data_IF_660844340420
#
_entry.id   IF_660844340420
#
_cell.length_a   1.000
_cell.length_b   1.000
_cell.length_c   1.000
_cell.angle_alpha   90.00
_cell.angle_beta   90.00
_cell.angle_gamma   90.00
#
_symmetry.space_group_name_H-M   'P 1'
#
loop_
_entity.id
_entity.type
_entity.pdbx_description
1 polymer ?
#
# COMPACT_ATOMS: atom_id res chain seq x y z
N UNK A 1 24.99 0.59 4.18
CA UNK A 1 24.16 -0.96 4.76
C UNK A 1 22.82 -0.74 5.65
N UNK A 2 22.01 0.05 5.07
CA UNK A 2 20.67 1.12 5.80
C UNK A 2 19.74 1.24 4.76
N UNK A 3 19.34 0.12 3.83
CA UNK A 3 18.00 -0.07 3.12
C UNK A 3 16.30 -0.94 3.41
N UNK A 4 17.27 -1.71 4.97
CA UNK A 4 16.06 -2.75 5.10
C UNK A 4 15.13 -2.14 5.99
N UNK A 5 15.36 -0.79 7.28
CA UNK A 5 14.24 -1.00 8.05
C UNK A 5 13.07 -0.09 7.28
N UNK A 6 13.04 0.60 6.08
CA UNK A 6 12.07 0.36 5.34
C UNK A 6 11.05 -0.47 5.01
N UNK A 7 11.52 -1.31 4.37
CA UNK A 7 10.62 -2.42 3.85
C UNK A 7 10.09 -3.11 5.10
N UNK A 8 10.98 -3.56 6.20
CA UNK A 8 10.55 -3.77 7.44
C UNK A 8 9.17 -2.61 8.09
N UNK A 9 9.14 -2.03 8.08
CA UNK A 9 8.15 -1.08 8.41
C UNK A 9 6.94 -1.01 7.69
N UNK A 10 7.06 -0.94 6.35
CA UNK A 10 6.15 -0.98 4.92
C UNK A 10 5.40 -2.80 5.47
N UNK A 11 6.39 -3.42 5.61
CA UNK A 11 5.73 -4.99 5.88
C UNK A 11 5.10 -4.99 6.95
N UNK A 12 5.25 -4.29 8.80
CA UNK A 12 4.80 -4.21 9.54
C UNK A 12 3.30 -3.01 9.32
N UNK A 13 3.15 -2.21 8.67
CA UNK A 13 2.17 -1.17 8.13
C UNK A 13 1.28 -2.37 7.34
N UNK A 14 1.65 -2.95 6.44
CA UNK A 14 0.79 -3.97 5.90
C UNK A 14 -0.23 -5.21 6.67
N UNK A 15 0.02 -5.37 8.13
CA UNK A 15 -0.58 -6.22 8.90
C UNK A 15 -1.46 -6.04 9.53
N UNK A 16 -2.82 -5.70 8.85
CA UNK A 16 -4.23 -5.45 9.16
C UNK A 16 -5.15 -6.23 9.57
N UNK A 17 -6.03 -5.46 10.17
CA UNK A 17 -7.64 -6.57 10.84
C UNK A 17 -7.89 -7.16 9.84
N UNK A 18 -7.53 -6.81 8.30
CA UNK A 18 -8.50 -7.34 7.05
C UNK A 18 -7.81 -8.15 6.29
N UNK A 19 -7.92 -9.69 6.42
CA UNK A 19 -7.01 -10.59 5.54
C UNK A 19 -7.07 -9.84 3.81
N UNK A 20 -8.21 -10.12 3.20
CA UNK A 20 -8.18 -9.71 1.84
C UNK A 20 -7.06 -8.10 1.63
N UNK A 21 -6.70 -6.79 2.70
CA UNK A 21 -5.90 -6.05 2.31
C UNK A 21 -4.82 -6.62 2.58
N UNK A 22 -4.01 -7.47 3.86
CA UNK A 22 -2.75 -8.17 4.35
C UNK A 22 -2.47 -8.89 2.88
N UNK A 23 -3.38 -9.64 2.13
CA UNK A 23 -2.94 -10.39 0.83
C UNK A 23 -2.74 -9.91 0.14
N UNK A 24 -3.15 -8.31 -0.65
CA UNK A 24 -3.19 -7.84 -1.46
C UNK A 24 -1.67 -6.89 -1.64
N UNK A 25 -1.80 -5.83 -0.18
CA UNK A 25 -0.79 -4.97 0.00
C UNK A 25 0.66 -5.75 0.62
N UNK A 26 0.48 -7.70 0.89
CA UNK A 26 1.58 -8.39 0.93
C UNK A 26 2.32 -8.64 -1.00
N UNK A 27 1.57 -9.19 -1.84
CA UNK A 27 1.85 -9.62 -2.82
C UNK A 27 2.27 -7.75 -4.00
N UNK A 28 1.51 -7.13 -3.34
CA UNK A 28 2.40 -5.77 -3.94
C UNK A 28 3.66 -5.30 -3.15
N UNK A 29 3.75 -5.21 -1.73
CA UNK A 29 5.27 -5.43 -1.30
C UNK A 29 5.89 -6.34 -1.81
N UNK A 30 5.74 -7.88 -2.73
CA UNK A 30 6.44 -8.63 -2.93
C UNK A 30 6.69 -8.54 -4.14
N UNK A 31 6.21 -7.97 -5.04
CA UNK A 31 6.36 -7.04 -6.77
C UNK A 31 7.33 -6.13 -6.30
N UNK A 32 6.51 -5.12 -5.83
CA UNK A 32 7.44 -3.72 -5.76
C UNK A 32 8.94 -3.31 -4.64
N UNK A 33 8.68 -4.87 -4.36
CA UNK A 33 10.53 -4.67 -3.49
C UNK A 33 11.53 -3.79 -3.37
N UNK A 34 11.85 -4.16 -5.44
CA UNK A 34 13.29 -3.33 -5.41
C UNK A 34 12.92 -2.01 -5.96
N UNK A 35 11.86 -1.70 -6.54
CA UNK A 35 10.98 -0.59 -6.99
C UNK A 35 11.19 0.70 -4.51
N UNK A 36 10.73 -0.14 -4.13
CA UNK A 36 10.44 0.09 -2.40
C UNK A 36 11.93 0.42 -2.18
N UNK A 37 13.20 -0.33 -2.21
CA UNK A 37 14.27 -0.56 -1.42
C UNK A 37 14.88 0.84 -2.21
N UNK A 38 14.42 1.05 -3.71
CA UNK A 38 15.24 2.10 -4.25
C UNK A 38 14.49 3.42 -3.86
N UNK A 39 13.35 3.68 -3.57
CA UNK A 39 12.98 4.33 -2.72
C UNK A 39 12.09 5.10 -3.51
N UNK A 40 11.40 4.19 -4.63
CA UNK A 40 10.07 4.48 -5.21
C UNK A 40 9.06 4.54 -4.46
N UNK A 41 7.62 4.90 -4.44
CA UNK A 41 6.78 5.04 -3.52
C UNK A 41 6.87 5.52 -2.43
N UNK A 42 6.97 6.93 -2.21
CA UNK A 42 6.92 7.76 -0.89
C UNK A 42 5.57 8.03 -0.33
N UNK A 43 4.43 7.77 -1.05
CA UNK A 43 3.30 8.12 -0.75
C UNK A 43 2.59 6.60 -0.44
N UNK A 44 3.25 5.76 -0.35
CA UNK A 44 2.94 4.32 0.29
C UNK A 44 3.26 4.20 1.81
N UNK A 45 3.87 4.85 2.20
CA UNK A 45 3.48 4.55 3.90
C UNK A 45 2.95 5.75 4.15
N UNK A 46 1.92 6.96 3.08
CA UNK A 46 1.47 7.77 4.18
C UNK A 46 0.07 7.28 3.71
N UNK A 47 -0.04 5.93 2.43
CA UNK A 47 -1.75 5.49 2.20
C UNK A 47 -1.63 4.45 3.23
N UNK A 48 -0.43 3.56 3.85
CA UNK A 48 -1.02 2.74 5.26
C UNK A 48 -1.28 3.07 6.54
N UNK A 49 -0.87 4.37 6.49
CA UNK A 49 -1.21 5.28 7.47
C UNK A 49 -2.12 5.65 7.73
N UNK A 50 -3.39 5.13 6.67
CA UNK A 50 -4.69 5.71 6.83
C UNK A 50 -5.17 4.36 7.16
N UNK A 51 -6.63 4.45 7.53
CA UNK A 51 -7.49 3.15 8.46
C UNK A 51 -8.22 2.41 7.37
N UNK A 52 -8.27 1.19 7.58
CA UNK A 52 -8.42 -0.10 7.10
C UNK A 52 -9.92 0.06 6.54
N UNK A 53 -10.58 0.63 6.78
CA UNK A 53 -12.43 0.60 6.55
C UNK A 53 -12.17 1.90 4.91
N UNK A 54 -11.49 2.83 5.16
CA UNK A 54 -11.13 3.72 4.29
C UNK A 54 -10.25 3.22 2.95
N UNK A 55 -9.11 2.53 3.06
CA UNK A 55 -7.97 1.75 2.40
C UNK A 55 -8.91 0.52 1.45
N UNK A 56 -9.83 0.12 2.10
CA UNK A 56 -10.70 -0.82 1.77
C UNK A 56 -11.82 -0.46 0.57
N UNK A 57 -12.15 0.84 0.66
CA UNK A 57 -13.60 1.94 0.57
C UNK A 57 -13.11 1.85 -1.01
N UNK A 58 -11.52 2.73 -1.03
CA UNK A 58 -11.13 3.17 -2.37
C UNK A 58 -10.73 1.87 -3.11
N UNK A 59 -10.17 1.03 -2.76
CA UNK A 59 -9.96 -0.01 -3.61
C UNK A 59 -11.80 -1.12 -4.28
N UNK A 60 -12.00 -0.84 -3.48
CA UNK A 60 -13.38 -1.49 -4.32
C UNK A 60 -13.93 -0.89 -5.00
N UNK A 61 -13.59 0.58 -5.39
CA UNK A 61 -14.07 1.69 -6.12
C UNK A 61 -15.44 1.98 -4.89
N UNK A 62 -15.48 2.23 -3.98
CA UNK A 62 -16.77 2.37 -2.95
C UNK A 62 -16.94 4.03 -3.25
N UNK A 63 -17.55 4.56 -2.44
CA UNK A 63 -18.27 5.75 -2.36
C UNK A 63 -17.30 7.15 -2.30
N UNK A 64 -15.77 6.84 -1.66
CA UNK A 64 -15.37 8.12 -1.18
C UNK A 64 -13.88 7.64 -2.08
N UNK A 65 -13.61 9.13 -3.45
CA UNK A 65 -12.21 8.99 -4.03
C UNK A 65 -11.25 8.97 -2.79
N UNK A 66 -9.88 8.31 -3.31
CA UNK A 66 -8.53 8.77 -2.80
C UNK A 66 -8.20 10.24 -3.26
N UNK A 67 -7.55 10.73 -2.13
CA UNK A 67 -6.64 12.22 -2.60
C UNK A 67 -5.89 11.73 -4.03
N UNK A 68 -6.21 12.75 -4.45
CA UNK A 68 -5.01 13.32 -5.75
C UNK A 68 -3.95 12.31 -5.87
N UNK A 69 -3.27 12.94 -4.77
CA UNK A 69 -1.67 11.81 -4.40
C UNK A 69 -2.15 10.77 -4.26
N UNK A 70 -2.74 10.17 -3.83
CA UNK A 70 -3.26 8.64 -3.77
C UNK A 70 -3.71 7.65 -4.84
N UNK A 71 -4.62 8.72 -6.09
CA UNK A 71 -4.93 8.12 -6.82
C UNK A 71 -4.86 6.76 -8.00
N UNK A 72 -2.91 7.78 -8.13
CA UNK A 72 -2.16 6.75 -9.08
C UNK A 72 -1.84 5.53 -8.37
N UNK A 73 -1.48 5.08 -7.08
CA UNK A 73 -0.86 4.27 -6.13
C UNK A 73 -2.54 3.55 -6.04
N UNK A 74 -3.59 3.86 -5.42
CA UNK A 74 -4.21 2.64 -5.23
C UNK A 74 -4.84 2.25 -6.70
N UNK A 75 -4.96 3.05 -8.01
CA UNK A 75 -5.23 2.54 -9.23
C UNK A 75 -4.24 2.01 -9.36
N UNK A 76 -3.28 1.47 -9.04
CA UNK A 76 -1.66 0.36 -9.28
C UNK A 76 -2.23 -0.57 -8.45
N UNK A 77 -2.24 -0.43 -7.19
CA UNK A 77 -2.83 -1.76 -6.58
C UNK A 77 -3.99 -2.37 -7.03
N UNK A 78 -5.06 -1.51 -6.90
CA UNK A 78 -6.49 -1.91 -8.16
C UNK A 78 -6.21 -3.26 -9.58
N UNK A 79 -4.74 -2.69 -10.45
CA UNK A 79 -4.45 -3.71 -11.35
C UNK A 79 -4.32 -4.43 -10.97
N UNK A 80 -3.29 -4.46 -9.82
CA UNK A 80 -2.58 -5.82 -9.35
C UNK A 80 -3.12 -6.81 -8.02
N UNK A 81 -3.98 -7.61 -8.27
CA UNK A 81 -4.58 -8.64 -7.63
C UNK A 81 -3.79 -9.40 -6.76
#
# INVERSE_FOLDING_TARGET
MVRDGRLGRLKWLCRRGMKELDVMLEAFLERHRDALVAGEYPLLEKLLETEDDQLWDWLQGGAHRPPAEFTRLVAELRREP
#
